data_IF_968998745815
#
_entry.id   IF_968998745815
#
_cell.length_a   1.000
_cell.length_b   1.000
_cell.length_c   1.000
_cell.angle_alpha   90.00
_cell.angle_beta   90.00
_cell.angle_gamma   90.00
#
_symmetry.space_group_name_H-M   'P 1'
#
loop_
_entity.id
_entity.type
_entity.pdbx_description
1 polymer ?
#
# COMPACT_ATOMS: atom_id res chain seq x y z
N UNK A 1 -18.94 -0.61 -32.75
CA UNK A 1 -19.58 -0.87 -31.52
C UNK A 1 -18.67 -0.64 -30.43
N UNK A 2 -18.55 0.58 -29.31
CA UNK A 2 -18.33 1.09 -28.43
C UNK A 2 -18.04 0.06 -27.34
N UNK A 3 -17.40 -0.35 -26.93
CA UNK A 3 -16.90 -1.35 -25.25
C UNK A 3 -16.47 -0.69 -24.40
N UNK A 4 -16.74 -0.46 -23.31
CA UNK A 4 -16.13 -0.31 -21.88
C UNK A 4 -15.28 -1.33 -21.34
N UNK A 5 -14.32 -1.03 -20.84
CA UNK A 5 -13.37 -2.14 -20.13
C UNK A 5 -13.23 -1.26 -18.83
N UNK A 6 -14.16 -1.97 -17.46
CA UNK A 6 -13.73 -1.23 -16.31
C UNK A 6 -13.49 -2.08 -15.35
N UNK A 7 -12.85 -1.24 -13.96
CA UNK A 7 -11.95 -1.92 -13.43
C UNK A 7 -12.27 -1.09 -11.85
N UNK A 8 -12.82 -2.37 -10.56
CA UNK A 8 -13.00 -1.11 -9.63
C UNK A 8 -11.81 -1.23 -9.07
N UNK A 9 -12.03 0.15 -8.13
CA UNK A 9 -10.59 0.72 -7.74
C UNK A 9 -11.35 1.03 -6.47
N UNK A 10 -10.51 2.16 -5.17
CA UNK A 10 -10.44 2.84 -4.57
C UNK A 10 -11.46 4.00 -4.21
N UNK A 11 -12.10 4.47 -5.55
CA UNK A 11 -12.94 5.82 -5.88
C UNK A 11 -14.37 4.92 -6.56
N UNK A 12 -14.55 3.59 -6.86
CA UNK A 12 -15.33 2.97 -7.63
C UNK A 12 -14.84 2.48 -8.89
N UNK A 13 -16.17 2.48 -9.73
CA UNK A 13 -15.76 2.27 -11.06
C UNK A 13 -15.10 3.23 -12.28
N UNK A 14 -13.65 2.19 -12.88
CA UNK A 14 -12.98 3.54 -13.48
C UNK A 14 -12.86 2.83 -14.89
N UNK A 15 -12.79 3.71 -16.05
CA UNK A 15 -12.47 2.80 -17.05
C UNK A 15 -10.97 2.96 -18.04
N UNK A 16 -11.09 1.77 -18.00
CA UNK A 16 -9.57 1.51 -18.16
C UNK A 16 -9.91 1.44 -19.72
N UNK A 17 -8.63 2.87 -20.65
CA UNK A 17 -9.04 3.00 -22.07
C UNK A 17 -7.56 2.54 -22.48
N UNK A 18 -7.49 1.80 -23.60
CA UNK A 18 -6.26 1.31 -24.57
C UNK A 18 -4.93 2.21 -24.35
N UNK A 19 -5.57 3.26 -25.37
CA UNK A 19 -4.74 4.52 -25.03
C UNK A 19 -3.72 4.75 -24.12
N UNK A 20 -4.49 4.36 -22.67
CA UNK A 20 -3.67 5.30 -21.73
C UNK A 20 -2.68 4.40 -21.19
N UNK A 21 -2.28 2.94 -21.67
CA UNK A 21 -1.74 1.88 -21.41
C UNK A 21 0.07 2.39 -21.34
N UNK A 22 0.63 2.07 -20.84
CA UNK A 22 1.90 2.43 -21.68
C UNK A 22 2.59 1.63 -22.70
N UNK A 23 3.05 1.99 -23.70
CA UNK A 23 3.41 1.64 -24.97
C UNK A 23 4.47 0.55 -25.03
N UNK A 24 5.38 0.82 -23.95
CA UNK A 24 5.94 -0.46 -24.12
C UNK A 24 5.31 -2.10 -23.19
N UNK A 25 4.11 -1.60 -22.56
CA UNK A 25 3.44 -2.86 -22.35
C UNK A 25 1.93 -3.15 -23.81
N UNK A 26 1.74 -2.09 -24.60
CA UNK A 26 1.31 -2.18 -25.75
C UNK A 26 1.73 -3.21 -26.83
N UNK A 27 3.42 -2.94 -26.83
CA UNK A 27 4.06 -4.12 -27.29
C UNK A 27 4.15 -5.43 -27.88
N UNK A 28 3.47 -5.83 -26.87
CA UNK A 28 3.90 -7.69 -26.39
C UNK A 28 3.00 -8.58 -27.10
N UNK A 29 3.21 -9.74 -27.52
CA UNK A 29 2.29 -10.17 -28.59
C UNK A 29 1.46 -11.03 -27.92
N UNK A 30 0.35 -11.30 -27.92
CA UNK A 30 -0.77 -12.82 -27.17
C UNK A 30 -0.83 -13.62 -28.52
N UNK A 31 -0.52 -14.46 -27.98
CA UNK A 31 -0.99 -16.04 -28.39
C UNK A 31 -2.44 -16.32 -27.63
N UNK A 32 -3.19 -16.99 -28.17
CA UNK A 32 -4.33 -18.16 -27.87
C UNK A 32 -3.45 -19.92 -28.27
N UNK A 33 -3.70 -20.35 -27.09
CA UNK A 33 -3.26 -21.83 -27.49
C UNK A 33 -4.45 -22.81 -26.95
N UNK A 34 -4.56 -23.70 -27.89
CA UNK A 34 -5.62 -24.70 -27.73
C UNK A 34 -4.40 -25.49 -27.10
N UNK A 35 -5.21 -26.29 -25.93
CA UNK A 35 -4.17 -27.86 -25.16
C UNK A 35 -4.88 -29.01 -25.46
N UNK A 36 -4.14 -30.10 -25.22
CA UNK A 36 -5.15 -31.40 -25.47
C UNK A 36 -5.15 -31.98 -23.86
N UNK A 37 -5.30 -32.88 -23.57
CA UNK A 37 -6.08 -33.13 -22.84
C UNK A 37 -4.55 -33.62 -21.65
N UNK A 38 -3.68 -33.40 -22.32
CA UNK A 38 -2.26 -33.68 -21.89
C UNK A 38 -1.57 -32.29 -21.52
N UNK A 39 -2.38 -31.18 -21.86
CA UNK A 39 -1.17 -29.84 -21.75
C UNK A 39 -0.74 -29.66 -22.92
N UNK A 40 -0.35 -30.64 -23.53
CA UNK A 40 0.00 -29.99 -25.24
C UNK A 40 -0.35 -29.10 -25.73
N UNK A 41 0.14 -28.06 -26.24
CA UNK A 41 -0.01 -26.93 -27.30
C UNK A 41 -0.51 -28.20 -28.79
N UNK A 42 -1.83 -28.02 -29.12
CA UNK A 42 -2.25 -28.52 -30.68
C UNK A 42 -2.45 -27.57 -31.62
N UNK A 43 -2.66 -26.25 -31.16
CA UNK A 43 -2.88 -25.04 -31.99
C UNK A 43 -2.30 -23.73 -31.25
N UNK A 44 -1.90 -22.92 -32.08
CA UNK A 44 -1.74 -21.37 -31.87
C UNK A 44 -2.15 -20.60 -32.84
N UNK A 45 -2.40 -18.94 -32.06
CA UNK A 45 -3.06 -18.52 -32.97
C UNK A 45 -2.13 -16.89 -32.06
N UNK A 46 -1.88 -16.07 -33.23
CA UNK A 46 -1.30 -14.49 -32.84
C UNK A 46 -2.98 -13.83 -32.92
N UNK A 47 -3.01 -13.07 -32.30
CA UNK A 47 -3.74 -12.23 -31.87
C UNK A 47 -3.41 -11.00 -32.49
N UNK A 48 -4.86 -10.28 -33.46
CA UNK A 48 -4.37 -9.28 -34.02
C UNK A 48 -4.15 -8.10 -33.53
N UNK A 49 -3.12 -7.03 -33.89
CA UNK A 49 -3.09 -5.85 -33.58
C UNK A 49 -4.09 -4.91 -32.71
N UNK A 50 -5.47 -5.24 -33.34
CA UNK A 50 -6.51 -4.37 -33.52
C UNK A 50 -7.40 -4.97 -31.71
N UNK A 51 -6.98 -6.21 -31.35
CA UNK A 51 -7.55 -7.41 -30.41
C UNK A 51 -6.77 -7.29 -29.42
N UNK A 52 -5.46 -7.34 -29.81
CA UNK A 52 -4.09 -7.14 -28.60
C UNK A 52 -4.41 -6.05 -27.44
N UNK A 53 -4.69 -5.23 -27.94
CA UNK A 53 -4.70 -4.00 -27.00
C UNK A 53 -5.71 -4.00 -25.95
N UNK A 54 -6.83 -4.78 -26.65
CA UNK A 54 -8.18 -4.74 -25.71
C UNK A 54 -7.95 -5.83 -24.99
N UNK A 55 -7.24 -6.82 -25.49
CA UNK A 55 -6.93 -8.15 -24.24
C UNK A 55 -5.99 -7.21 -23.39
N UNK A 56 -4.78 -6.45 -23.31
CA UNK A 56 -4.31 -6.01 -22.67
C UNK A 56 -4.86 -5.11 -21.95
N UNK A 57 -5.78 -4.50 -21.70
CA UNK A 57 -6.47 -3.76 -21.30
C UNK A 57 -7.50 -4.57 -20.37
N UNK A 58 -7.81 -5.54 -21.03
CA UNK A 58 -8.43 -6.04 -19.86
C UNK A 58 -8.07 -7.01 -18.93
N UNK A 59 -6.67 -7.72 -19.18
CA UNK A 59 -5.64 -7.97 -18.50
C UNK A 59 -5.19 -7.12 -17.16
N UNK A 60 -5.06 -5.51 -17.55
CA UNK A 60 -4.80 -4.34 -16.50
C UNK A 60 -5.98 -4.27 -15.80
N UNK A 61 -7.17 -4.31 -16.39
CA UNK A 61 -8.46 -4.37 -15.84
C UNK A 61 -8.76 -5.02 -14.61
N UNK A 62 -8.36 -6.28 -14.85
CA UNK A 62 -8.56 -7.78 -13.78
C UNK A 62 -7.33 -7.78 -12.64
N UNK A 63 -6.09 -7.42 -13.10
CA UNK A 63 -5.01 -7.28 -12.18
C UNK A 63 -4.53 -6.02 -11.43
N UNK A 64 -4.79 -5.03 -12.50
CA UNK A 64 -4.23 -3.59 -11.92
C UNK A 64 -2.77 -3.44 -12.29
N UNK A 65 -2.21 -2.38 -11.27
CA UNK A 65 -0.86 -2.36 -11.68
C UNK A 65 -0.13 -3.22 -11.57
N UNK A 66 -0.07 -4.19 -10.62
CA UNK A 66 0.64 -5.26 -10.09
C UNK A 66 1.15 -6.19 -11.83
N UNK A 67 0.61 -6.29 -12.85
CA UNK A 67 0.19 -6.85 -14.26
C UNK A 67 1.36 -5.59 -15.15
N UNK A 68 1.69 -4.59 -14.90
CA UNK A 68 2.56 -3.62 -15.38
C UNK A 68 3.96 -3.67 -15.03
N UNK A 69 3.89 -4.00 -13.34
CA UNK A 69 5.34 -3.57 -12.78
C UNK A 69 5.62 -5.19 -12.88
N UNK A 70 4.62 -6.60 -13.17
CA UNK A 70 5.54 -7.74 -13.79
C UNK A 70 6.27 -7.92 -14.82
N UNK A 71 5.69 -6.93 -16.07
CA UNK A 71 5.94 -7.25 -17.28
C UNK A 71 7.08 -6.31 -17.52
N UNK A 72 6.98 -5.47 -17.23
CA UNK A 72 8.02 -3.76 -17.34
C UNK A 72 8.83 -3.48 -16.54
N UNK A 73 8.88 -4.60 -15.23
CA UNK A 73 9.38 -3.73 -14.21
C UNK A 73 10.26 -4.64 -13.36
N UNK A 74 10.46 -6.20 -13.90
CA UNK A 74 10.64 -7.49 -13.05
C UNK A 74 11.79 -7.45 -12.10
N UNK A 75 11.36 -7.75 -10.91
CA UNK A 75 12.56 -7.55 -9.69
C UNK A 75 12.59 -6.38 -9.29
N UNK A 76 11.89 -4.76 -10.00
CA UNK A 76 12.52 -3.53 -8.87
C UNK A 76 11.77 -3.31 -7.80
N UNK A 77 10.97 -4.24 -7.24
CA UNK A 77 10.74 -4.48 -5.88
C UNK A 77 10.09 -5.81 -5.18
N UNK A 78 10.90 -5.64 -3.97
CA UNK A 78 10.99 -6.98 -3.13
C UNK A 78 9.28 -7.26 -2.95
N UNK A 79 9.03 -8.51 -2.20
CA UNK A 79 7.52 -8.80 -2.44
C UNK A 79 6.87 -8.14 -1.42
N UNK A 80 7.43 -7.94 -0.20
CA UNK A 80 6.93 -6.23 0.98
C UNK A 80 6.97 -5.46 0.18
N UNK A 81 7.89 -4.90 -0.45
CA UNK A 81 7.63 -3.25 -1.34
C UNK A 81 6.52 -3.49 -2.27
N UNK A 82 6.36 -4.96 -3.41
CA UNK A 82 5.49 -4.39 -4.29
C UNK A 82 3.85 -4.56 -3.29
N UNK A 83 3.81 -5.21 -2.80
CA UNK A 83 2.14 -5.04 -1.73
C UNK A 83 2.10 -3.70 -1.81
N UNK A 84 3.03 -2.60 -0.51
CA UNK A 84 2.95 -1.56 -0.09
C UNK A 84 2.84 -0.40 -1.49
N UNK A 85 3.49 -0.67 -2.40
CA UNK A 85 3.47 0.01 -3.70
C UNK A 85 2.09 0.05 -4.58
N UNK A 86 1.85 -1.34 -4.90
CA UNK A 86 0.30 -1.31 -5.25
C UNK A 86 -0.85 -0.81 -4.58
N UNK A 87 -0.45 -0.41 -3.39
CA UNK A 87 -1.38 0.38 -2.26
C UNK A 87 -1.56 1.32 -2.25
N UNK A 88 -0.22 2.04 -2.72
CA UNK A 88 0.19 3.68 -3.07
C UNK A 88 -0.32 3.71 -4.32
N UNK A 89 -0.02 3.12 -5.33
CA UNK A 89 -0.56 3.15 -6.73
C UNK A 89 -1.53 3.25 -6.79
N UNK A 90 -2.49 2.18 -6.45
CA UNK A 90 -3.66 2.96 -6.28
C UNK A 90 -4.84 3.60 -5.72
N UNK A 91 -4.05 4.51 -4.80
CA UNK A 91 -4.61 5.80 -4.46
C UNK A 91 -4.57 6.95 -5.13
N UNK A 92 -3.42 7.15 -5.61
CA UNK A 92 -3.17 8.12 -6.31
C UNK A 92 -3.38 7.89 -8.24
N UNK A 93 -2.96 6.83 -8.75
CA UNK A 93 -3.58 6.76 -10.25
C UNK A 93 -4.04 5.75 -10.99
N UNK A 94 -4.96 5.55 -11.96
CA UNK A 94 -5.48 4.61 -12.66
C UNK A 94 -4.94 3.75 -13.11
N UNK A 95 -3.41 4.33 -13.96
CA UNK A 95 -2.52 3.59 -15.11
C UNK A 95 -1.61 3.96 -14.28
N UNK A 96 -0.40 3.58 -13.32
CA UNK A 96 0.82 3.99 -13.33
C UNK A 96 1.85 4.09 -14.20
N UNK A 97 2.51 5.25 -14.84
CA UNK A 97 3.52 5.73 -15.51
C UNK A 97 4.49 5.31 -14.93
N UNK A 98 5.83 5.25 -16.05
CA UNK A 98 6.86 4.98 -15.32
C UNK A 98 7.76 5.93 -14.24
N UNK A 99 7.45 7.21 -14.72
CA UNK A 99 7.87 8.16 -13.34
C UNK A 99 7.43 7.70 -12.27
N UNK A 100 5.81 7.38 -12.01
CA UNK A 100 5.25 7.28 -10.37
C UNK A 100 6.59 5.65 -10.16
N UNK A 101 6.13 5.02 -10.69
CA UNK A 101 7.02 3.83 -10.22
C UNK A 101 8.27 4.01 -9.69
N UNK A 102 9.43 4.55 -10.57
CA UNK A 102 10.22 4.91 -10.02
C UNK A 102 10.76 6.15 -8.86
N UNK A 103 9.69 6.75 -8.43
CA UNK A 103 9.46 7.52 -7.97
C UNK A 103 9.13 7.08 -6.73
N UNK A 104 7.96 5.74 -6.48
CA UNK A 104 7.70 4.96 -5.33
C UNK A 104 9.22 4.11 -5.08
N UNK A 105 9.86 3.57 -5.97
CA UNK A 105 10.89 2.95 -5.70
C UNK A 105 12.44 3.79 -4.78
N UNK A 106 12.54 4.80 -5.55
CA UNK A 106 13.42 6.14 -4.97
C UNK A 106 13.15 6.19 -3.66
N UNK A 107 11.38 6.17 -3.06
CA UNK A 107 10.80 6.61 -1.44
C UNK A 107 11.04 5.22 -0.87
N UNK A 108 10.95 4.06 -1.23
CA UNK A 108 11.26 2.80 -0.63
C UNK A 108 12.81 2.86 -0.55
N UNK A 109 13.96 3.03 -1.15
CA UNK A 109 15.31 3.38 -1.04
C UNK A 109 15.84 4.32 -0.37
N UNK A 110 15.29 5.57 0.05
CA UNK A 110 15.69 6.23 0.75
C UNK A 110 15.09 6.34 2.34
N UNK A 111 13.59 5.52 2.31
CA UNK A 111 13.29 5.76 3.74
C UNK A 111 12.74 4.30 4.31
N UNK A 112 13.36 3.25 3.34
CA UNK A 112 12.89 2.03 3.89
C UNK A 112 11.39 1.40 3.49
N UNK A 113 11.33 0.25 3.35
CA UNK A 113 10.08 -0.29 3.30
C UNK A 113 8.73 0.07 4.79
N UNK A 114 9.33 -0.56 5.82
CA UNK A 114 8.87 -0.21 6.63
C UNK A 114 8.30 1.44 6.95
N UNK A 115 9.06 2.21 7.49
CA UNK A 115 8.71 3.64 6.76
C UNK A 115 7.64 3.84 6.21
N UNK A 116 7.69 3.76 4.88
CA UNK A 116 6.53 3.78 3.81
C UNK A 116 5.27 3.39 4.07
N UNK A 117 5.62 1.91 4.39
CA UNK A 117 4.05 1.61 4.93
C UNK A 117 3.32 1.78 6.50
N UNK A 118 4.29 2.23 7.27
CA UNK A 118 3.62 3.11 8.25
C UNK A 118 3.12 4.50 8.06
N UNK A 119 3.62 5.22 6.98
CA UNK A 119 3.24 6.34 6.37
C UNK A 119 1.80 6.35 6.15
N UNK A 120 1.96 5.16 5.09
CA UNK A 120 0.37 4.49 4.14
C UNK A 120 0.07 4.76 5.22
N UNK A 121 -0.19 3.89 6.31
CA UNK A 121 -1.34 3.20 7.33
C UNK A 121 -1.74 4.46 7.77
N UNK A 122 -1.52 5.50 8.81
CA UNK A 122 -0.93 6.73 9.24
C UNK A 122 -2.37 7.21 7.81
N UNK A 123 -1.87 7.55 6.72
CA UNK A 123 -2.70 8.58 5.65
C UNK A 123 -4.32 7.78 5.33
N UNK A 124 -4.07 6.75 5.68
CA UNK A 124 -5.85 6.60 5.52
C UNK A 124 -6.70 6.80 6.24
N UNK A 125 -6.39 7.08 7.50
CA UNK A 125 -7.36 7.82 8.28
C UNK A 125 -7.68 9.51 7.80
N UNK A 126 -7.46 9.56 6.77
CA UNK A 126 -7.72 11.19 6.25
C UNK A 126 -8.91 11.52 5.70
N UNK A 127 -9.78 10.31 5.63
CA UNK A 127 -11.43 10.59 4.68
C UNK A 127 -12.86 9.67 5.54
N UNK A 128 -12.23 9.12 6.41
CA UNK A 128 -13.78 8.85 7.05
C UNK A 128 -13.84 8.83 8.11
N UNK A 129 -14.91 9.88 8.86
CA UNK A 129 -15.47 9.99 10.41
C UNK A 129 -14.74 9.97 11.29
N UNK A 130 -13.46 10.47 11.66
CA UNK A 130 -13.28 10.95 12.81
C UNK A 130 -12.26 10.18 13.56
N UNK A 131 -11.96 9.11 13.21
CA UNK A 131 -11.00 7.92 13.78
C UNK A 131 -9.00 8.65 13.53
N UNK A 132 -8.42 9.36 14.46
CA UNK A 132 -7.41 9.56 14.00
C UNK A 132 -6.38 8.26 14.12
N UNK A 133 -5.45 8.31 13.35
CA UNK A 133 -4.52 6.78 13.56
C UNK A 133 -4.13 6.85 15.19
N UNK A 134 -3.89 7.52 15.58
CA UNK A 134 -3.70 7.30 17.53
C UNK A 134 -5.19 7.17 17.93
N UNK A 135 -5.14 6.31 19.17
CA UNK A 135 -6.29 5.86 20.36
C UNK A 135 -5.76 6.66 21.36
N UNK A 136 -5.93 8.21 20.89
CA UNK A 136 -5.49 9.24 22.27
C UNK A 136 -6.90 9.92 22.64
N UNK A 137 -6.38 10.29 24.29
CA UNK A 137 -7.57 11.02 24.93
C UNK A 137 -7.87 12.32 24.19
N UNK A 138 -9.23 13.08 24.62
CA UNK A 138 -9.48 14.37 23.89
C UNK A 138 -8.25 15.57 23.66
N UNK A 139 -8.06 15.52 25.01
CA UNK A 139 -6.62 16.50 25.91
C UNK A 139 -5.35 16.40 25.03
N UNK A 140 -5.32 15.15 24.21
CA UNK A 140 -3.61 15.11 23.75
C UNK A 140 -3.43 15.56 22.29
N UNK A 141 -2.51 16.51 22.15
CA UNK A 141 -2.71 17.18 20.23
C UNK A 141 -2.53 15.88 19.26
N UNK A 142 -2.80 15.28 19.55
CA UNK A 142 -2.64 14.09 18.08
C UNK A 142 -4.07 13.34 18.48
N UNK A 143 -5.17 13.96 19.12
CA UNK A 143 -6.50 13.69 19.00
C UNK A 143 -6.89 13.76 17.85
N UNK A 144 -7.88 13.09 17.03
CA UNK A 144 -8.27 12.88 15.60
C UNK A 144 -7.32 13.65 14.85
N UNK A 145 -5.70 13.44 14.61
CA UNK A 145 -5.27 13.92 13.53
C UNK A 145 -4.90 13.33 12.67
N UNK A 146 -4.77 14.01 11.46
CA UNK A 146 -5.06 13.53 10.03
C UNK A 146 -4.14 14.07 9.71
N UNK A 147 -2.88 12.66 8.98
CA UNK A 147 -2.06 12.94 8.20
C UNK A 147 -2.53 13.05 7.01
N UNK A 148 -1.68 13.70 6.32
CA UNK A 148 -1.09 13.36 4.29
C UNK A 148 0.24 12.74 4.68
N UNK A 149 0.15 11.39 3.36
CA UNK A 149 1.08 10.58 3.42
C UNK A 149 2.51 11.06 4.04
N UNK A 150 2.47 12.33 3.33
CA UNK A 150 4.22 13.26 3.19
C UNK A 150 4.14 13.88 4.87
N UNK A 151 3.44 14.34 5.42
CA UNK A 151 3.12 14.70 7.23
C UNK A 151 3.47 13.33 7.73
N UNK A 152 3.20 11.99 7.46
CA UNK A 152 3.40 10.86 8.28
C UNK A 152 4.42 10.42 8.19
N UNK A 153 4.95 10.64 6.68
CA UNK A 153 6.87 10.22 6.43
C UNK A 153 7.32 11.53 7.41
N UNK A 154 7.09 12.41 7.45
CA UNK A 154 8.01 13.50 8.23
C UNK A 154 7.56 13.47 9.63
N UNK A 155 6.19 12.98 10.12
CA UNK A 155 6.56 12.28 11.41
C UNK A 155 7.28 11.29 11.67
N UNK A 156 7.35 10.04 10.79
CA UNK A 156 8.02 9.08 11.54
C UNK A 156 9.76 9.82 11.07
N UNK A 157 10.37 10.17 10.18
CA UNK A 157 11.63 10.55 10.06
C UNK A 157 11.98 11.58 11.42
N UNK A 158 11.52 12.45 12.05
CA UNK A 158 11.86 13.18 13.03
C UNK A 158 11.84 12.19 14.12
N UNK A 159 11.61 11.15 14.77
CA UNK A 159 11.88 10.71 15.69
C UNK A 159 12.04 9.43 15.79
N UNK A 160 12.50 8.67 16.60
CA UNK A 160 13.05 7.10 16.90
C UNK A 160 12.30 6.51 17.42
N UNK A 161 10.78 6.83 16.91
CA UNK A 161 9.43 5.67 17.54
C UNK A 161 8.50 6.78 18.46
N UNK A 162 7.53 5.92 19.18
CA UNK A 162 6.56 6.15 19.82
C UNK A 162 5.92 4.93 20.74
N UNK A 163 5.36 5.80 21.49
CA UNK A 163 4.86 4.22 22.87
C UNK A 163 3.13 4.08 22.69
N UNK A 164 3.30 3.31 23.22
CA UNK A 164 1.67 3.05 23.45
C UNK A 164 1.70 1.61 24.41
N UNK A 165 0.14 1.50 24.24
CA UNK A 165 -0.17 0.40 25.27
C UNK A 165 -0.79 -0.81 24.80
N UNK A 166 -0.90 -2.09 25.30
CA UNK A 166 -1.06 -3.33 25.17
C UNK A 166 -1.44 -3.82 25.84
N UNK A 167 -3.03 -4.72 25.22
CA UNK A 167 -3.32 -5.67 26.68
C UNK A 167 -2.49 -7.67 26.67
N UNK A 168 -2.97 -7.91 26.76
CA UNK A 168 -2.29 -9.55 27.02
C UNK A 168 -2.58 -10.24 26.29
N UNK A 169 -3.22 -10.23 24.73
CA UNK A 169 -3.45 -10.45 23.68
C UNK A 169 -2.56 -9.48 22.71
N UNK A 170 -1.75 -8.58 22.92
CA UNK A 170 -0.97 -7.90 21.89
C UNK A 170 -1.84 -7.07 21.61
N UNK A 171 -3.19 -6.52 21.80
CA UNK A 171 -3.81 -5.32 20.81
C UNK A 171 -3.20 -4.62 21.80
N UNK A 172 -2.90 -3.51 20.92
CA UNK A 172 -3.00 -2.08 20.82
C UNK A 172 -4.26 -1.25 21.25
N UNK A 173 -4.07 -0.65 22.71
CA UNK A 173 -5.38 -0.33 23.09
C UNK A 173 -5.15 1.08 23.92
N UNK A 174 -4.12 2.17 23.61
CA UNK A 174 -3.90 3.29 24.06
C UNK A 174 -2.76 3.78 23.63
N UNK A 175 -2.40 5.15 23.07
CA UNK A 175 -1.47 5.88 22.90
C UNK A 175 -0.99 6.52 23.40
N UNK A 176 0.18 6.78 23.32
CA UNK A 176 1.25 7.79 24.03
C UNK A 176 1.76 8.85 23.41
N UNK A 177 2.01 8.24 22.35
CA UNK A 177 2.95 8.79 21.40
C UNK A 177 4.06 9.15 22.15
N UNK A 178 4.13 10.10 22.34
CA UNK A 178 5.13 10.89 23.29
C UNK A 178 5.38 9.88 24.51
N UNK A 179 6.74 10.15 25.29
CA UNK A 179 7.25 9.09 26.71
C UNK A 179 6.38 9.29 27.56
N UNK A 180 5.79 8.38 28.04
CA UNK A 180 4.60 8.23 29.19
C UNK A 180 5.36 8.59 30.29
N UNK A 181 5.05 9.67 31.15
CA UNK A 181 5.27 9.46 32.89
C UNK A 181 5.09 8.34 33.29
N UNK A 182 5.95 7.90 34.36
CA UNK A 182 5.67 7.01 35.53
C UNK A 182 4.36 6.64 35.76
N UNK A 183 3.90 7.80 36.55
CA UNK A 183 1.89 7.80 36.96
C UNK A 183 1.12 7.23 35.55
N UNK A 184 1.82 7.55 34.60
CA UNK A 184 0.81 6.75 33.33
C UNK A 184 1.13 5.19 33.27
N UNK A 185 2.13 5.14 33.16
CA UNK A 185 2.99 3.32 32.64
C UNK A 185 1.66 2.95 34.14
N UNK A 186 2.16 3.41 35.64
CA UNK A 186 1.76 2.88 36.96
C UNK A 186 0.45 2.58 36.46
N UNK A 187 -0.61 3.29 36.37
CA UNK A 187 -1.95 3.41 35.46
C UNK A 187 -2.78 2.70 34.80
N UNK A 188 -1.87 2.41 33.60
CA UNK A 188 -1.95 1.23 32.51
C UNK A 188 -1.84 -0.19 33.13
N UNK A 189 -0.56 -0.28 33.79
CA UNK A 189 -0.83 -1.79 34.58
C UNK A 189 -1.48 -2.12 35.27
N UNK A 190 -1.75 -1.38 36.63
CA UNK A 190 -2.06 -1.84 37.44
C UNK A 190 -3.95 -1.71 37.71
N UNK A 191 -4.58 -0.53 36.80
CA UNK A 191 -5.58 -0.53 36.56
C UNK A 191 -6.21 -1.15 35.27
N UNK A 192 -5.69 -1.07 34.46
CA UNK A 192 -6.14 -1.53 32.84
C UNK A 192 -5.70 -2.67 32.37
N UNK A 193 -4.41 -3.51 33.21
CA UNK A 193 -4.14 -4.27 33.01
C UNK A 193 -2.88 -4.84 31.79
N UNK A 194 -2.79 -3.74 31.25
CA UNK A 194 -2.12 -3.27 30.06
C UNK A 194 -0.02 -3.18 30.46
N UNK A 195 0.32 -3.22 29.31
CA UNK A 195 1.73 -3.35 29.27
C UNK A 195 1.91 -2.19 28.65
N UNK A 196 2.78 -0.55 28.65
CA UNK A 196 3.67 -0.13 27.98
C UNK A 196 4.62 -0.92 26.89
N UNK A 197 4.91 -0.35 25.97
CA UNK A 197 5.71 -0.54 24.88
C UNK A 197 6.38 0.41 24.07
N UNK A 198 7.52 0.93 23.52
CA UNK A 198 7.73 1.61 22.84
C UNK A 198 8.08 0.72 21.46
N UNK A 199 7.87 1.07 20.27
CA UNK A 199 7.90 0.89 18.79
C UNK A 199 9.20 2.09 18.32
N UNK A 200 10.13 1.15 18.20
CA UNK A 200 11.44 1.85 17.50
C UNK A 200 11.50 1.81 16.59
N UNK A 201 11.57 3.06 15.20
CA UNK A 201 11.93 2.95 14.39
C UNK A 201 12.98 2.58 13.16
N UNK A 202 13.86 2.71 14.10
CA UNK A 202 15.43 2.09 14.17
C UNK A 202 15.30 0.67 13.43
N UNK A 203 14.84 -0.12 14.09
CA UNK A 203 15.11 -1.69 14.19
C UNK A 203 13.55 -2.04 14.52
N UNK A 204 12.72 -1.54 14.44
CA UNK A 204 10.90 -1.88 14.10
C UNK A 204 10.60 -3.01 15.17
N UNK A 205 11.66 -2.99 16.57
CA UNK A 205 11.06 -3.66 16.93
C UNK A 205 10.16 -3.07 18.94
N UNK A 206 9.67 -4.18 19.55
CA UNK A 206 9.26 -3.43 20.52
C UNK A 206 9.55 -3.61 21.63
N UNK A 207 10.24 -2.31 22.61
CA UNK A 207 10.36 -2.63 23.63
C UNK A 207 9.97 -2.43 25.25
N UNK A 208 9.98 -2.88 26.02
CA UNK A 208 9.28 -3.07 27.38
C UNK A 208 9.79 -1.56 28.08
N UNK A 209 8.47 -0.83 28.22
CA UNK A 209 9.09 0.56 29.34
C UNK A 209 8.72 0.25 30.72
#
# INVERSE_FOLDING_TARGET
MTYSISRVGHRGWMDVQEKLLPETFLRKRIFIEALDKDNQVISKILVTESDKDSMLAVLFAKYGPIILIQELYQGLFSEDELDTALLLLEQYELIPTHDNIMELKSLFEKHGHQKVKLAHDMSKNYSSWGDGYFMVTPKSPYFRISFSFEDALNFINEREGFYFAIDKQGNRRYDFVDEPTKNQISYQQRKNGNQVVFLSFTDWKLQRV
#
